data_IF_935151854078
#
_entry.id   IF_935151854078
#
_cell.length_a   1.000
_cell.length_b   1.000
_cell.length_c   1.000
_cell.angle_alpha   90.00
_cell.angle_beta   90.00
_cell.angle_gamma   90.00
#
_symmetry.space_group_name_H-M   'P 1'
#
loop_
_entity.id
_entity.type
_entity.pdbx_description
1 polymer ?
#
# COMPACT_ATOMS: atom_id res chain seq x y z
N UNK A 1 -5.37 31.17 -52.81
CA UNK A 1 -5.39 31.25 -51.34
C UNK A 1 -7.14 31.40 -51.25
N UNK A 2 -7.77 31.21 -50.35
CA UNK A 2 -9.25 31.76 -49.95
C UNK A 2 -9.27 33.03 -49.33
N UNK A 3 -9.02 34.35 -49.76
CA UNK A 3 -9.41 35.53 -48.37
C UNK A 3 -9.91 35.24 -47.32
N UNK A 4 -10.99 34.36 -47.59
CA UNK A 4 -11.65 33.88 -45.87
C UNK A 4 -10.62 33.40 -45.05
N UNK A 5 -9.94 32.42 -45.56
CA UNK A 5 -9.52 31.91 -44.15
C UNK A 5 -8.18 32.85 -43.68
N UNK A 6 -7.34 33.61 -44.56
CA UNK A 6 -6.38 34.49 -43.99
C UNK A 6 -6.95 35.48 -43.24
N UNK A 7 -8.50 35.79 -43.21
CA UNK A 7 -9.20 36.78 -42.82
C UNK A 7 -9.82 36.36 -41.54
N UNK A 8 -9.73 35.18 -41.41
CA UNK A 8 -10.48 34.46 -39.92
C UNK A 8 -9.38 34.19 -39.08
N UNK A 9 -8.12 34.06 -39.41
CA UNK A 9 -6.57 33.74 -38.81
C UNK A 9 -6.44 35.30 -38.33
N UNK A 10 -6.61 36.46 -38.86
CA UNK A 10 -6.16 37.52 -38.50
C UNK A 10 -7.25 38.02 -37.74
N UNK A 11 -8.26 38.13 -37.62
CA UNK A 11 -9.49 38.17 -36.80
C UNK A 11 -9.74 37.74 -35.33
N UNK A 12 -8.95 36.22 -35.52
CA UNK A 12 -8.84 35.59 -34.45
C UNK A 12 -7.42 36.05 -33.34
N UNK A 13 -6.93 37.19 -33.81
CA UNK A 13 -5.91 37.51 -33.06
C UNK A 13 -5.78 38.81 -32.41
N UNK A 14 -6.89 39.81 -33.19
CA UNK A 14 -6.75 41.31 -32.80
C UNK A 14 -8.26 41.26 -32.62
N UNK A 15 -9.38 40.68 -32.66
CA UNK A 15 -10.60 40.87 -32.18
C UNK A 15 -11.35 41.13 -33.80
N UNK A 16 -12.40 41.25 -33.90
CA UNK A 16 -13.50 41.94 -35.05
C UNK A 16 -13.58 42.77 -35.68
N UNK A 17 -12.80 43.95 -35.35
CA UNK A 17 -12.60 45.38 -35.68
C UNK A 17 -11.56 46.40 -36.35
N UNK A 18 -9.82 45.67 -35.57
CA UNK A 18 -8.86 46.53 -36.09
C UNK A 18 -8.36 45.89 -37.35
N UNK A 19 -8.17 46.47 -38.40
CA UNK A 19 -6.93 46.31 -39.39
C UNK A 19 -5.84 46.33 -38.99
N UNK A 20 -4.59 45.41 -38.57
CA UNK A 20 -3.48 45.83 -38.37
C UNK A 20 -2.57 47.01 -39.03
N UNK A 21 -1.65 47.75 -38.09
CA UNK A 21 -1.18 48.52 -38.96
C UNK A 21 -0.12 47.77 -39.97
N UNK A 22 0.84 48.45 -40.91
CA UNK A 22 1.89 48.15 -41.68
C UNK A 22 2.92 47.67 -40.76
N UNK A 23 3.21 47.92 -39.63
CA UNK A 23 4.23 47.43 -38.76
C UNK A 23 3.86 46.23 -38.10
N UNK A 24 2.54 45.95 -38.08
CA UNK A 24 2.33 44.53 -37.24
C UNK A 24 2.39 43.26 -38.51
N UNK A 25 2.31 43.66 -39.73
CA UNK A 25 2.21 42.78 -40.89
C UNK A 25 3.19 42.25 -41.39
N UNK A 26 4.42 43.17 -40.99
CA UNK A 26 5.84 43.43 -40.90
C UNK A 26 6.76 41.68 -40.03
N UNK A 27 5.64 41.87 -38.98
CA UNK A 27 6.04 41.01 -38.00
C UNK A 27 5.85 39.88 -38.05
N UNK A 28 4.93 39.22 -38.67
CA UNK A 28 4.74 37.72 -39.21
C UNK A 28 5.19 36.99 -40.06
N UNK A 29 6.44 36.86 -39.39
CA UNK A 29 7.22 36.32 -40.71
C UNK A 29 6.42 34.34 -40.66
N UNK A 30 5.65 34.50 -41.61
CA UNK A 30 5.80 33.00 -42.64
C UNK A 30 4.74 31.68 -41.58
N UNK A 31 3.57 32.04 -42.34
CA UNK A 31 2.54 30.98 -42.08
C UNK A 31 2.78 30.12 -43.77
N UNK A 32 2.49 28.95 -43.85
CA UNK A 32 2.52 28.28 -44.60
C UNK A 32 1.83 27.07 -44.21
N UNK A 33 0.41 26.71 -45.47
CA UNK A 33 0.24 25.39 -45.23
C UNK A 33 0.29 24.42 -45.86
N UNK A 34 1.35 23.19 -45.61
CA UNK A 34 2.03 22.33 -46.81
C UNK A 34 0.77 21.29 -47.28
N UNK A 35 0.36 21.32 -48.48
CA UNK A 35 -0.49 20.35 -48.73
C UNK A 35 0.69 19.33 -48.95
N UNK A 36 0.21 17.94 -48.57
CA UNK A 36 0.80 15.96 -48.33
C UNK A 36 -0.57 15.59 -48.52
N UNK A 37 -0.21 14.85 -49.46
CA UNK A 37 -1.36 13.82 -50.60
C UNK A 37 -1.85 13.11 -49.84
N UNK A 38 -3.35 12.87 -49.55
CA UNK A 38 -4.22 11.88 -49.14
C UNK A 38 -4.64 12.78 -47.79
N UNK A 39 -5.81 13.50 -47.54
CA UNK A 39 -6.50 13.46 -46.09
C UNK A 39 -6.15 14.08 -44.82
N UNK A 40 -4.64 14.58 -45.22
CA UNK A 40 -4.13 14.64 -43.61
C UNK A 40 -3.67 16.13 -44.03
N UNK A 41 -3.99 17.35 -43.04
CA UNK A 41 -3.72 18.54 -43.16
C UNK A 41 -2.49 19.24 -42.16
N UNK A 42 -2.00 19.49 -42.26
CA UNK A 42 -1.02 19.74 -41.63
C UNK A 42 -0.88 21.55 -41.27
N UNK A 43 -1.11 21.87 -40.15
CA UNK A 43 -0.56 23.26 -39.90
C UNK A 43 0.43 23.40 -39.66
N UNK A 44 1.80 24.32 -40.04
CA UNK A 44 2.76 24.84 -39.82
C UNK A 44 2.80 26.27 -39.42
N UNK A 45 3.14 26.72 -37.84
CA UNK A 45 3.34 27.44 -37.72
C UNK A 45 4.69 27.58 -36.95
N UNK A 46 5.79 28.66 -36.48
CA UNK A 46 6.48 29.35 -36.31
C UNK A 46 6.32 29.99 -34.59
N UNK A 47 7.08 29.51 -33.96
CA UNK A 47 6.26 30.10 -32.12
C UNK A 47 8.02 30.39 -31.88
N UNK A 48 8.31 31.39 -31.94
CA UNK A 48 9.96 32.05 -31.51
C UNK A 48 10.85 31.14 -32.71
N UNK A 49 11.73 30.46 -32.10
CA UNK A 49 12.48 30.15 -32.95
C UNK A 49 12.65 28.66 -33.42
N UNK A 50 10.81 28.18 -32.84
CA UNK A 50 10.89 26.47 -33.71
C UNK A 50 9.68 26.65 -34.16
N UNK A 51 9.86 25.55 -35.20
CA UNK A 51 8.83 25.29 -35.74
C UNK A 51 7.72 24.23 -35.32
N UNK A 52 6.72 24.22 -35.20
CA UNK A 52 6.03 23.25 -35.49
C UNK A 52 4.86 23.29 -36.16
N UNK A 53 4.62 21.62 -36.65
CA UNK A 53 3.52 20.76 -37.72
C UNK A 53 2.54 20.16 -36.71
N UNK A 54 1.07 21.21 -36.94
CA UNK A 54 -0.15 19.91 -36.26
C UNK A 54 -0.98 19.71 -37.28
N UNK A 55 -1.35 18.14 -37.23
CA UNK A 55 -1.60 17.21 -37.89
C UNK A 55 -3.42 18.19 -38.03
N UNK A 56 -4.81 18.08 -38.62
CA UNK A 56 -5.49 18.24 -39.20
C UNK A 56 -6.11 17.12 -39.65
N UNK A 57 -7.30 16.36 -40.24
CA UNK A 57 -8.19 15.27 -40.11
C UNK A 57 -9.22 15.84 -40.54
N UNK A 58 -9.81 16.44 -42.04
CA UNK A 58 -10.84 16.76 -42.79
C UNK A 58 -11.35 15.98 -43.15
N UNK A 59 -12.90 15.35 -42.58
CA UNK A 59 -13.72 14.86 -42.96
C UNK A 59 -14.54 16.03 -44.10
N UNK A 60 -14.82 15.61 -45.47
CA UNK A 60 -15.23 16.35 -46.26
C UNK A 60 -16.83 16.87 -46.42
N UNK A 61 -17.27 16.67 -45.05
CA UNK A 61 -19.01 16.97 -44.81
C UNK A 61 -19.34 18.03 -43.47
N UNK A 62 -18.13 18.83 -43.34
CA UNK A 62 -18.34 19.47 -42.44
C UNK A 62 -17.59 20.81 -41.73
N UNK A 63 -17.77 21.87 -43.19
CA UNK A 63 -17.01 22.86 -43.10
C UNK A 63 -16.85 24.30 -42.05
N UNK A 64 -17.69 23.79 -41.61
CA UNK A 64 -18.70 25.03 -40.42
C UNK A 64 -17.83 24.68 -38.99
N UNK A 65 -17.85 23.33 -38.81
CA UNK A 65 -18.07 22.28 -37.66
C UNK A 65 -16.42 21.85 -37.76
N UNK A 66 -16.21 21.76 -38.54
CA UNK A 66 -14.05 21.55 -38.46
C UNK A 66 -13.20 22.84 -38.11
N UNK A 67 -14.20 24.38 -38.07
CA UNK A 67 -13.17 24.84 -37.71
C UNK A 67 -13.37 25.61 -36.52
N UNK A 68 -14.30 25.23 -35.79
CA UNK A 68 -14.17 25.78 -34.45
C UNK A 68 -13.70 24.39 -33.75
N UNK A 69 -13.72 23.46 -33.68
CA UNK A 69 -13.08 22.35 -33.73
C UNK A 69 -11.48 22.38 -33.87
N UNK A 70 -11.12 22.64 -34.61
CA UNK A 70 -9.86 22.76 -35.11
C UNK A 70 -9.02 24.16 -34.43
N UNK A 71 -9.92 25.43 -34.13
CA UNK A 71 -9.62 26.58 -33.13
C UNK A 71 -9.53 25.85 -31.70
N UNK A 72 -10.41 25.29 -31.39
CA UNK A 72 -10.82 24.71 -29.58
C UNK A 72 -9.48 24.02 -29.55
N UNK A 73 -8.71 23.01 -30.28
CA UNK A 73 -7.66 22.26 -30.10
C UNK A 73 -6.92 22.77 -30.34
N UNK A 74 -6.56 24.03 -31.13
CA UNK A 74 -5.30 25.12 -30.94
C UNK A 74 -5.33 25.91 -29.94
N UNK A 75 -6.45 26.35 -29.80
CA UNK A 75 -6.52 27.14 -28.09
C UNK A 75 -6.27 26.19 -26.82
N UNK A 76 -6.79 24.73 -26.68
CA UNK A 76 -5.86 23.78 -25.76
C UNK A 76 -4.46 23.56 -25.72
N UNK A 77 -3.94 23.47 -27.30
CA UNK A 77 -2.47 23.26 -27.79
C UNK A 77 -1.91 24.35 -26.85
N UNK A 78 -2.23 25.70 -27.49
CA UNK A 78 -1.27 26.84 -26.97
C UNK A 78 -1.08 26.77 -25.63
N UNK A 79 -2.38 26.88 -24.78
CA UNK A 79 -2.87 26.89 -23.31
C UNK A 79 -2.03 26.00 -22.54
N UNK A 80 -1.69 24.74 -23.04
CA UNK A 80 -1.27 23.55 -22.29
C UNK A 80 0.69 23.87 -22.69
N UNK A 81 1.06 24.46 -23.67
CA UNK A 81 2.45 24.62 -23.97
C UNK A 81 2.54 25.91 -23.19
N UNK A 82 2.71 27.09 -22.99
CA UNK A 82 1.68 28.12 -22.00
C UNK A 82 2.05 27.39 -20.85
N UNK A 83 1.42 26.95 -20.04
CA UNK A 83 1.71 26.07 -18.80
C UNK A 83 2.91 25.30 -18.56
N UNK A 84 3.11 24.68 -19.66
CA UNK A 84 4.41 23.57 -19.59
C UNK A 84 5.44 24.83 -19.67
N UNK A 85 5.70 25.65 -20.12
CA UNK A 85 6.61 26.64 -20.14
C UNK A 85 6.92 27.69 -18.91
N UNK A 86 6.12 28.00 -18.05
CA UNK A 86 5.52 28.34 -17.38
C UNK A 86 5.90 27.45 -16.09
N UNK A 87 6.23 26.44 -16.49
CA UNK A 87 6.61 25.57 -14.82
C UNK A 87 8.10 25.21 -15.53
N UNK A 88 9.20 25.15 -16.50
CA UNK A 88 9.88 25.02 -16.83
C UNK A 88 10.43 26.01 -16.77
N UNK A 89 9.77 27.62 -16.43
CA UNK A 89 10.99 28.55 -16.07
C UNK A 89 10.60 28.60 -13.97
N UNK A 90 9.65 28.28 -13.60
CA UNK A 90 9.42 28.49 -12.53
C UNK A 90 10.44 27.58 -11.62
N UNK A 91 10.83 26.48 -12.01
CA UNK A 91 11.50 25.19 -11.34
C UNK A 91 13.05 25.30 -11.86
N UNK A 92 13.03 25.95 -12.94
CA UNK A 92 14.20 25.75 -14.06
C UNK A 92 14.89 24.43 -14.56
N UNK A 93 13.03 23.90 -14.96
CA UNK A 93 13.55 22.30 -15.21
C UNK A 93 13.28 21.78 -17.12
N UNK A 94 14.00 20.58 -17.20
CA UNK A 94 13.36 20.19 -18.34
C UNK A 94 12.23 20.16 -18.96
N UNK A 95 11.43 20.03 -20.13
CA UNK A 95 10.64 19.91 -20.91
C UNK A 95 9.83 18.84 -20.44
N UNK A 96 10.57 17.69 -20.17
CA UNK A 96 10.14 16.43 -20.04
C UNK A 96 9.71 16.21 -18.11
N UNK A 97 10.71 17.27 -17.09
CA UNK A 97 9.74 16.92 -15.91
C UNK A 97 8.76 18.34 -15.99
N UNK A 98 8.23 19.22 -16.60
CA UNK A 98 7.32 19.89 -16.32
C UNK A 98 5.86 19.35 -17.15
N UNK A 99 6.27 18.48 -17.97
CA UNK A 99 5.35 17.43 -18.69
C UNK A 99 4.74 16.30 -17.31
N UNK A 100 5.80 16.46 -16.35
CA UNK A 100 4.96 14.86 -15.62
C UNK A 100 4.06 15.80 -14.30
N UNK A 101 4.85 17.20 -13.52
CA UNK A 101 4.06 17.91 -12.92
C UNK A 101 2.69 18.64 -13.52
N UNK A 102 2.79 18.75 -14.98
CA UNK A 102 1.45 18.84 -15.80
C UNK A 102 0.75 17.81 -15.87
N UNK A 103 1.01 16.71 -15.22
CA UNK A 103 0.26 15.50 -15.47
C UNK A 103 -1.02 15.54 -14.32
N UNK A 104 0.17 15.70 -12.96
CA UNK A 104 -0.32 15.58 -11.86
C UNK A 104 -1.38 16.50 -11.86
N UNK A 105 -0.73 18.07 -11.99
CA UNK A 105 -1.98 19.12 -12.10
C UNK A 105 -2.99 18.68 -13.04
N UNK A 106 -2.89 17.96 -14.15
CA UNK A 106 -4.19 18.03 -15.15
C UNK A 106 -5.11 16.79 -13.95
N UNK A 107 -4.48 15.74 -13.38
CA UNK A 107 -5.27 15.23 -12.55
C UNK A 107 -5.89 15.07 -11.05
N UNK A 108 -5.32 16.25 -10.39
CA UNK A 108 -5.70 16.87 -9.44
C UNK A 108 -6.84 17.95 -9.78
N UNK A 109 -7.19 17.97 -11.12
CA UNK A 109 -8.03 18.81 -11.60
C UNK A 109 -7.50 20.81 -11.11
N UNK A 110 -6.22 21.34 -11.31
CA UNK A 110 -5.40 22.20 -10.98
C UNK A 110 -5.59 22.99 -11.60
N UNK A 111 -6.48 22.95 -12.84
CA UNK A 111 -6.49 24.01 -13.93
C UNK A 111 -8.25 24.44 -15.06
N UNK A 112 -8.64 23.36 -13.90
CA UNK A 112 -10.02 23.52 -14.47
C UNK A 112 -11.10 25.20 -14.21
N UNK A 113 -10.66 26.34 -13.40
CA UNK A 113 -10.65 27.48 -13.13
C UNK A 113 -9.04 28.33 -13.36
N UNK A 114 -9.22 29.72 -13.55
CA UNK A 114 -8.20 30.73 -13.28
C UNK A 114 -7.45 30.73 -12.17
N UNK A 115 -8.45 30.25 -11.06
CA UNK A 115 -7.67 30.87 -9.09
C UNK A 115 -7.45 30.13 -9.09
N UNK A 116 -7.84 28.92 -9.22
CA UNK A 116 -6.96 27.51 -8.82
C UNK A 116 -5.60 27.09 -9.61
N UNK A 117 -5.70 27.31 -11.20
CA UNK A 117 -4.76 27.53 -11.95
C UNK A 117 -3.51 28.85 -11.50
N UNK A 118 -3.83 29.63 -10.87
CA UNK A 118 -2.89 30.73 -10.22
C UNK A 118 -2.27 30.39 -9.21
N UNK A 119 -3.08 29.74 -7.90
CA UNK A 119 -3.09 29.22 -7.00
C UNK A 119 -2.47 27.95 -6.86
N UNK A 120 -1.96 27.29 -8.05
CA UNK A 120 -0.82 25.73 -8.41
C UNK A 120 0.27 26.72 -8.91
N UNK A 121 0.29 27.50 -9.47
CA UNK A 121 1.72 28.28 -9.86
C UNK A 121 2.69 28.81 -8.73
N UNK A 122 1.37 29.62 -7.97
CA UNK A 122 2.12 30.26 -6.63
C UNK A 122 2.68 28.93 -5.84
N UNK A 123 2.17 28.24 -5.64
CA UNK A 123 2.43 27.02 -4.86
C UNK A 123 3.62 26.81 -5.21
N UNK A 124 3.88 25.99 -6.86
CA UNK A 124 5.20 25.83 -7.01
C UNK A 124 6.33 26.81 -7.20
N UNK A 125 5.85 28.36 -6.96
CA UNK A 125 7.16 29.27 -6.59
C UNK A 125 7.37 29.27 -5.11
N UNK A 126 6.66 28.82 -4.98
CA UNK A 126 6.78 28.98 -2.70
C UNK A 126 7.81 27.08 -2.69
N UNK A 127 7.45 26.48 -3.67
CA UNK A 127 7.96 25.20 -3.41
C UNK A 127 9.49 25.19 -3.63
N UNK A 128 9.89 25.79 -4.99
CA UNK A 128 10.96 26.23 -5.63
C UNK A 128 11.79 27.21 -4.91
N UNK A 129 11.54 28.33 -3.87
CA UNK A 129 11.93 28.76 -2.62
C UNK A 129 12.56 27.96 -1.73
N UNK A 130 11.77 26.90 -1.37
CA UNK A 130 12.67 26.55 -0.16
C UNK A 130 13.46 25.20 -1.00
N UNK A 131 14.09 25.56 -1.94
CA UNK A 131 14.72 24.12 -3.09
C UNK A 131 13.86 23.08 -3.25
N UNK A 132 13.10 22.37 -3.41
CA UNK A 132 12.16 21.87 -4.59
C UNK A 132 12.55 22.06 -6.04
N UNK A 133 13.46 20.71 -6.40
CA UNK A 133 13.70 21.01 -7.85
C UNK A 133 11.87 20.24 -8.75
N UNK A 134 11.90 20.26 -9.76
CA UNK A 134 10.74 19.22 -9.97
C UNK A 134 10.28 18.18 -10.03
N UNK A 135 11.47 17.48 -9.67
CA UNK A 135 11.79 15.61 -9.95
C UNK A 135 10.70 15.34 -8.23
N UNK A 136 11.35 16.11 -6.79
CA UNK A 136 11.49 16.23 -5.94
C UNK A 136 9.80 16.84 -5.75
N UNK A 137 9.09 17.65 -6.68
CA UNK A 137 8.01 18.31 -6.35
C UNK A 137 7.07 17.28 -6.82
N UNK A 138 7.52 16.26 -8.11
CA UNK A 138 6.32 15.12 -8.78
C UNK A 138 6.17 14.22 -7.73
N UNK A 139 7.56 13.60 -6.83
CA UNK A 139 7.55 12.56 -5.65
C UNK A 139 6.73 13.23 -4.78
N UNK A 140 6.32 14.49 -4.35
CA UNK A 140 5.92 14.99 -3.11
C UNK A 140 4.43 15.68 -3.79
N UNK A 141 3.38 14.97 -4.58
CA UNK A 141 2.67 15.67 -5.12
C UNK A 141 1.27 15.85 -4.21
N UNK A 142 1.33 15.33 -3.01
CA UNK A 142 0.45 15.51 -2.22
C UNK A 142 0.60 17.12 -1.33
N UNK A 143 1.74 17.73 -1.80
CA UNK A 143 1.58 18.93 -1.50
C UNK A 143 0.97 20.02 -1.55
N UNK A 144 0.18 19.95 -2.60
CA UNK A 144 -0.72 20.36 -3.55
C UNK A 144 -2.52 20.06 -3.09
N UNK A 145 -2.34 19.30 -2.18
CA UNK A 145 -3.65 19.15 -1.66
C UNK A 145 -3.79 20.07 -0.22
N UNK A 146 -2.91 20.37 -0.12
CA UNK A 146 -3.04 21.69 0.84
C UNK A 146 -3.47 23.10 0.35
N UNK A 147 -4.12 23.88 1.35
CA UNK A 147 -4.00 25.46 0.44
C UNK A 147 -3.04 26.19 0.55
N UNK A 148 -2.59 27.27 -0.09
CA UNK A 148 -1.15 27.84 -0.43
C UNK A 148 -1.23 28.49 1.06
N UNK A 149 -2.39 29.11 1.71
CA UNK A 149 -1.89 30.32 3.34
C UNK A 149 -2.18 28.29 3.74
N UNK A 150 -2.12 27.21 4.14
CA UNK A 150 -1.46 26.48 5.02
C UNK A 150 -0.30 26.13 5.03
N UNK A 151 -0.04 25.79 3.47
CA UNK A 151 1.32 26.00 3.31
C UNK A 151 2.41 26.56 3.80
N UNK A 152 1.89 28.12 3.64
CA UNK A 152 2.80 29.06 3.96
C UNK A 152 3.28 29.29 5.54
N UNK A 153 2.06 28.96 5.97
CA UNK A 153 1.77 29.19 7.35
C UNK A 153 2.79 27.77 8.63
N UNK A 154 3.10 26.66 7.64
CA UNK A 154 3.25 25.12 8.12
C UNK A 154 5.17 25.51 7.61
N UNK A 155 5.34 26.22 6.21
CA UNK A 155 6.57 26.32 6.25
C UNK A 155 7.89 27.23 7.15
N UNK A 156 6.47 28.36 7.56
CA UNK A 156 6.58 30.01 8.35
C UNK A 156 7.55 29.37 9.64
N UNK A 157 6.33 28.03 10.30
CA UNK A 157 6.72 27.31 11.15
C UNK A 157 7.74 27.05 11.24
N UNK A 158 8.43 26.21 10.58
CA UNK A 158 9.74 25.72 10.34
C UNK A 158 11.12 26.81 10.29
N UNK A 159 10.69 27.99 9.45
CA UNK A 159 11.96 29.17 10.09
C UNK A 159 11.86 29.51 11.21
N UNK A 160 10.99 29.17 11.88
CA UNK A 160 11.01 30.03 13.28
C UNK A 160 11.67 29.21 14.25
N UNK A 161 11.30 28.19 14.45
CA UNK A 161 11.71 26.84 15.27
C UNK A 161 12.85 26.04 15.03
N UNK A 162 12.98 25.44 13.62
CA UNK A 162 14.15 24.61 13.28
C UNK A 162 14.78 25.72 12.27
N UNK A 163 14.61 26.79 11.86
CA UNK A 163 15.18 27.26 10.84
C UNK A 163 14.34 26.91 9.57
N UNK A 164 15.77 26.83 8.17
CA UNK A 164 15.24 26.11 7.14
C UNK A 164 14.35 24.60 6.84
N UNK A 165 13.16 24.73 6.56
CA UNK A 165 12.74 23.55 6.21
C UNK A 165 13.77 22.49 5.20
N UNK A 166 14.29 21.64 5.87
CA UNK A 166 15.18 20.31 5.00
C UNK A 166 14.17 19.69 4.24
N UNK A 167 14.92 19.71 2.89
CA UNK A 167 13.89 18.25 2.38
C UNK A 167 13.79 17.31 2.46
N UNK A 168 14.57 16.52 3.59
CA UNK A 168 14.47 15.47 4.25
C UNK A 168 12.92 15.07 5.14
N UNK A 169 12.94 16.52 5.76
CA UNK A 169 11.66 16.70 6.70
C UNK A 169 10.34 16.95 6.20
N UNK A 170 10.25 17.30 4.81
CA UNK A 170 9.22 18.02 4.38
C UNK A 170 7.73 16.77 4.73
N UNK A 171 7.94 15.24 5.15
CA UNK A 171 7.07 14.99 5.35
C UNK A 171 5.82 15.17 6.59
N UNK A 172 7.04 15.88 7.63
CA UNK A 172 6.23 16.68 8.80
C UNK A 172 5.04 17.24 8.38
N UNK A 173 5.22 17.91 7.06
CA UNK A 173 4.09 19.32 6.85
C UNK A 173 2.75 18.12 6.96
N UNK A 174 2.65 17.07 6.87
CA UNK A 174 1.21 16.02 6.93
C UNK A 174 0.61 16.26 7.89
N UNK A 175 1.04 16.69 9.02
CA UNK A 175 0.68 16.83 10.24
C UNK A 175 -0.37 18.63 10.17
N UNK A 176 -0.71 18.24 11.42
CA UNK A 176 -1.68 19.86 11.35
C UNK A 176 -1.03 20.96 12.27
N UNK A 177 -1.53 21.81 11.58
CA UNK A 177 -0.27 23.31 12.33
C UNK A 177 -0.21 23.06 13.49
N UNK A 178 -1.15 22.79 14.55
CA UNK A 178 -0.95 22.47 15.48
C UNK A 178 -0.10 21.45 16.42
N UNK A 179 -0.27 20.21 15.59
CA UNK A 179 0.77 19.15 15.42
C UNK A 179 1.94 19.13 15.35
N UNK A 180 2.61 20.51 14.59
CA UNK A 180 3.59 20.50 13.45
C UNK A 180 4.51 21.13 14.84
N UNK A 181 3.36 22.26 15.32
CA UNK A 181 4.54 23.53 16.40
C UNK A 181 4.72 22.33 17.85
N UNK A 182 4.34 21.65 18.19
CA UNK A 182 4.18 20.77 19.19
C UNK A 182 4.92 19.97 18.80
N UNK A 183 5.44 19.09 17.87
CA UNK A 183 6.81 18.68 17.73
C UNK A 183 7.78 19.28 17.45
N UNK A 184 7.70 20.56 16.86
CA UNK A 184 8.88 21.42 16.57
C UNK A 184 9.45 21.70 17.60
N UNK A 185 8.44 23.03 19.02
CA UNK A 185 8.72 22.71 20.39
C UNK A 185 9.48 21.26 20.99
N UNK A 186 8.96 20.31 20.63
CA UNK A 186 9.50 19.36 21.40
C UNK A 186 11.05 18.40 20.98
N UNK A 187 11.67 19.27 19.18
CA UNK A 187 12.52 19.10 18.53
C UNK A 187 13.31 19.90 19.53
N UNK A 188 12.87 20.99 19.60
CA UNK A 188 13.60 22.25 20.25
C UNK A 188 14.34 21.59 22.05
N UNK A 189 13.30 21.27 22.61
CA UNK A 189 13.67 20.77 24.19
C UNK A 189 14.58 19.46 23.51
N UNK A 190 14.42 18.00 23.12
CA UNK A 190 14.97 17.43 22.89
C UNK A 190 16.46 17.34 22.63
N UNK A 191 17.15 18.63 21.81
CA UNK A 191 18.01 19.36 21.18
C UNK A 191 18.55 19.92 22.77
N UNK A 192 18.00 20.61 23.15
CA UNK A 192 18.82 21.61 24.22
C UNK A 192 19.03 20.36 25.84
N UNK A 193 18.03 19.47 25.83
CA UNK A 193 17.93 18.88 27.23
C UNK A 193 19.27 17.40 27.05
N UNK A 194 18.96 16.44 25.69
CA UNK A 194 19.76 15.81 25.23
C UNK A 194 21.01 15.88 24.50
N UNK A 195 20.98 16.99 23.65
CA UNK A 195 22.21 17.53 22.68
C UNK A 195 21.48 16.69 21.06
N UNK A 196 20.74 15.77 21.18
CA UNK A 196 20.18 14.60 20.41
C UNK A 196 18.60 15.15 20.33
N UNK A 197 17.95 15.32 18.81
CA UNK A 197 16.13 15.50 18.60
C UNK A 197 15.54 13.68 18.51
N UNK A 198 14.86 13.81 19.06
CA UNK A 198 13.85 12.20 18.78
C UNK A 198 14.48 11.80 17.15
N UNK A 199 14.13 12.42 16.36
CA UNK A 199 14.82 12.10 15.06
C UNK A 199 15.89 11.40 14.62
N UNK A 200 17.29 12.31 15.02
CA UNK A 200 18.35 11.57 15.05
C UNK A 200 18.22 10.26 16.06
N UNK A 201 17.56 10.28 16.68
CA UNK A 201 17.71 9.12 17.55
C UNK A 201 18.03 7.74 17.16
N UNK A 202 15.84 8.27 16.43
CA UNK A 202 15.36 7.35 15.95
C UNK A 202 16.00 6.51 14.20
N UNK A 203 16.75 7.41 14.08
CA UNK A 203 17.57 7.14 12.52
C UNK A 203 19.00 6.28 12.91
N UNK A 204 19.44 7.12 13.81
CA UNK A 204 20.82 6.34 14.41
C UNK A 204 20.40 5.06 14.90
N UNK A 205 19.78 4.58 15.81
CA UNK A 205 19.25 3.37 16.63
C UNK A 205 18.63 2.35 15.61
N UNK A 206 17.62 3.12 14.60
CA UNK A 206 17.24 2.24 13.85
C UNK A 206 17.32 1.60 12.65
N UNK A 207 18.45 2.91 12.04
CA UNK A 207 18.89 2.79 10.82
C UNK A 207 17.84 2.94 9.88
N UNK A 208 16.93 4.10 10.26
CA UNK A 208 15.94 4.95 9.49
C UNK A 208 16.87 5.87 8.91
N UNK A 209 16.22 6.05 7.45
CA UNK A 209 16.18 8.03 6.85
C UNK A 209 15.17 8.71 7.79
N UNK A 210 15.79 9.77 7.60
CA UNK A 210 15.32 11.22 7.96
C UNK A 210 13.70 11.33 7.83
N UNK A 211 13.81 11.03 6.17
CA UNK A 211 12.20 10.88 5.66
C UNK A 211 11.25 9.94 6.64
N UNK A 212 11.30 8.58 6.56
CA UNK A 212 11.14 7.50 7.43
C UNK A 212 10.99 7.45 8.87
N UNK A 213 11.96 8.27 9.57
CA UNK A 213 11.38 8.47 10.86
C UNK A 213 10.35 10.01 11.17
N UNK A 214 10.42 11.12 10.09
CA UNK A 214 9.17 11.78 10.16
C UNK A 214 8.25 11.10 9.17
N UNK A 215 8.06 10.33 8.64
CA UNK A 215 6.86 9.74 8.29
C UNK A 215 6.41 8.89 9.84
N UNK A 216 7.46 8.13 10.18
CA UNK A 216 6.68 7.59 11.60
C UNK A 216 6.38 8.28 12.56
N UNK A 217 6.67 9.57 12.92
CA UNK A 217 6.57 10.41 13.88
C UNK A 217 5.25 11.44 13.46
N UNK A 218 4.61 11.20 12.22
CA UNK A 218 3.40 11.56 11.41
C UNK A 218 2.31 10.49 12.27
N UNK A 219 2.61 9.34 11.76
CA UNK A 219 1.61 8.32 11.82
C UNK A 219 1.64 8.05 13.66
N UNK A 220 2.57 8.03 13.78
CA UNK A 220 2.09 7.13 15.59
C UNK A 220 2.77 8.23 16.52
N UNK A 221 1.37 9.21 16.73
CA UNK A 221 1.12 10.29 17.72
C UNK A 221 1.84 10.09 19.13
N UNK A 222 1.86 8.84 19.35
CA UNK A 222 2.26 8.71 20.91
C UNK A 222 3.73 8.80 20.67
N UNK A 223 4.49 8.37 20.04
CA UNK A 223 5.99 8.82 19.94
C UNK A 223 6.07 10.57 19.97
N UNK A 224 5.21 11.14 19.41
CA UNK A 224 5.08 12.75 19.90
C UNK A 224 4.96 13.26 21.38
N UNK A 225 4.19 12.35 22.15
CA UNK A 225 3.25 12.65 23.31
C UNK A 225 4.07 12.33 24.84
N UNK A 226 4.90 11.67 23.60
CA UNK A 226 6.40 10.93 25.04
C UNK A 226 7.75 11.52 25.01
N UNK A 227 8.24 12.25 25.73
CA UNK A 227 9.38 12.62 26.02
C UNK A 227 10.75 11.81 25.43
N UNK A 228 11.58 12.23 24.82
CA UNK A 228 12.90 11.25 24.03
C UNK A 228 13.32 10.19 25.14
N UNK A 229 13.52 11.31 26.79
CA UNK A 229 14.09 10.58 27.85
C UNK A 229 13.41 8.95 27.95
N UNK A 230 12.05 9.36 28.34
CA UNK A 230 11.22 8.29 28.51
C UNK A 230 11.44 7.23 27.30
N UNK A 231 11.63 7.48 26.06
CA UNK A 231 11.43 6.82 25.18
C UNK A 231 12.83 5.39 24.68
N UNK A 232 14.20 6.62 25.35
CA UNK A 232 15.04 6.21 25.79
C UNK A 232 15.47 5.51 26.77
N UNK A 233 14.49 5.60 27.60
CA UNK A 233 14.52 4.29 28.56
C UNK A 233 14.03 3.35 28.50
N UNK A 234 12.61 3.11 27.66
CA UNK A 234 12.06 1.92 27.27
C UNK A 234 13.04 1.17 26.64
N UNK A 235 13.62 1.94 25.24
CA UNK A 235 14.77 1.10 24.52
C UNK A 235 15.50 0.22 25.20
N UNK A 236 16.74 0.98 26.37
CA UNK A 236 17.38 0.53 27.09
C UNK A 236 16.93 -0.24 27.89
N UNK A 237 15.78 -0.32 28.44
CA UNK A 237 14.97 -1.80 28.67
C UNK A 237 14.71 -2.76 27.89
N UNK A 238 14.30 -2.86 26.73
CA UNK A 238 14.25 -3.69 25.92
C UNK A 238 15.98 -4.30 25.66
N UNK A 239 16.61 -3.18 24.74
CA UNK A 239 17.68 -3.82 24.90
C UNK A 239 18.50 -4.62 26.07
N UNK A 240 18.77 -4.33 27.12
CA UNK A 240 19.04 -4.91 28.87
C UNK A 240 18.66 -6.29 28.87
N UNK A 241 17.04 -6.34 27.82
CA UNK A 241 16.10 -7.58 28.30
C UNK A 241 16.81 -9.01 26.81
N UNK A 242 17.38 -8.09 25.69
CA UNK A 242 18.14 -8.92 24.69
C UNK A 242 17.19 -8.82 23.85
N UNK A 243 16.26 -8.14 23.18
CA UNK A 243 15.48 -8.08 22.41
C UNK A 243 16.82 -6.97 21.35
N UNK A 244 16.95 -7.74 19.98
CA UNK A 244 17.13 -6.92 19.26
C UNK A 244 16.53 -5.67 18.37
N UNK A 245 17.18 -4.92 17.65
CA UNK A 245 17.48 -3.92 17.23
C UNK A 245 15.93 -4.23 15.93
N UNK A 246 16.13 -5.09 15.22
CA UNK A 246 15.23 -5.65 14.27
C UNK A 246 13.87 -5.71 15.22
N UNK A 247 13.52 -6.31 15.95
CA UNK A 247 12.79 -6.86 16.47
C UNK A 247 11.62 -5.43 16.91
N UNK A 248 12.72 -4.57 18.02
CA UNK A 248 12.13 -3.05 18.17
C UNK A 248 11.36 -2.36 16.59
N UNK A 249 12.43 -2.06 15.70
CA UNK A 249 11.95 -1.78 14.56
C UNK A 249 10.76 -1.90 14.19
N UNK A 250 10.58 -3.28 13.99
CA UNK A 250 9.10 -4.11 13.86
C UNK A 250 8.07 -3.93 14.64
N UNK A 251 8.10 -2.92 15.88
CA UNK A 251 7.14 -3.41 16.65
C UNK A 251 7.11 -1.75 17.54
N UNK A 252 7.32 -0.59 16.76
CA UNK A 252 7.46 0.72 17.61
C UNK A 252 6.19 1.19 18.28
N UNK A 253 4.95 0.04 18.40
CA UNK A 253 4.21 0.46 19.47
C UNK A 253 4.75 0.05 20.73
N UNK A 254 5.79 -0.68 21.21
CA UNK A 254 6.40 -0.64 22.37
C UNK A 254 6.20 0.39 23.31
N UNK A 255 6.48 1.39 22.51
CA UNK A 255 6.84 2.92 22.80
C UNK A 255 5.54 3.28 23.22
N UNK A 256 4.38 2.94 23.14
CA UNK A 256 3.54 3.38 24.33
C UNK A 256 3.45 3.11 25.31
N UNK A 257 3.82 2.10 25.43
CA UNK A 257 3.35 1.57 26.91
C UNK A 257 4.77 2.01 28.09
N UNK A 258 4.22 2.13 29.70
CA UNK A 258 4.95 2.52 30.63
C UNK A 258 6.18 1.53 30.69
N UNK A 259 7.38 2.20 31.15
CA UNK A 259 8.40 1.84 31.15
C UNK A 259 8.21 0.32 32.29
N UNK A 260 7.37 0.97 33.62
CA UNK A 260 6.97 -0.47 34.60
C UNK A 260 6.03 -1.46 34.45
N UNK A 261 5.61 -1.23 33.20
CA UNK A 261 4.52 -2.22 32.48
C UNK A 261 5.28 -3.26 31.43
N UNK A 262 6.32 -2.57 30.87
CA UNK A 262 7.36 -3.67 30.34
C UNK A 262 8.24 -4.00 31.22
N UNK A 263 8.74 -3.40 31.82
CA UNK A 263 9.70 -4.08 33.05
C UNK A 263 8.78 -5.44 33.64
N UNK A 264 8.05 -5.29 34.32
CA UNK A 264 6.85 -6.11 34.85
C UNK A 264 6.46 -7.44 33.97
N UNK A 265 6.57 -7.25 32.67
CA UNK A 265 6.35 -8.00 31.61
C UNK A 265 7.48 -8.81 31.57
N UNK A 266 8.71 -7.77 31.24
CA UNK A 266 10.15 -8.78 31.10
C UNK A 266 10.46 -10.07 32.26
N UNK A 267 10.15 -9.45 33.31
CA UNK A 267 9.93 -10.57 34.76
C UNK A 267 9.06 -11.53 34.43
N UNK A 268 7.96 -11.48 33.93
CA UNK A 268 6.88 -12.12 33.93
C UNK A 268 7.48 -13.51 32.93
N UNK A 269 8.26 -12.82 31.75
CA UNK A 269 8.41 -14.05 30.96
C UNK A 269 9.87 -14.64 31.24
N UNK A 270 10.42 -13.94 32.27
CA UNK A 270 11.64 -14.81 32.53
C UNK A 270 10.77 -16.13 33.80
N UNK A 271 10.27 -15.43 34.36
CA UNK A 271 9.37 -16.67 35.30
C UNK A 271 8.49 -17.46 34.72
N UNK A 272 8.07 -17.32 33.26
CA UNK A 272 7.12 -17.93 32.79
C UNK A 272 8.85 -19.26 31.62
N UNK A 273 10.28 -18.88 32.13
CA UNK A 273 10.63 -19.76 31.26
C UNK A 273 11.10 -19.09 29.80
N UNK A 274 10.43 -18.15 29.19
CA UNK A 274 10.76 -18.01 27.87
C UNK A 274 12.14 -17.32 27.65
N UNK A 275 12.94 -18.48 26.45
CA UNK A 275 14.70 -18.20 26.43
C UNK A 275 14.87 -16.43 26.02
N UNK A 276 13.90 -15.62 25.00
CA UNK A 276 13.99 -14.12 25.27
C UNK A 276 12.79 -13.67 25.01
N UNK A 277 12.75 -12.70 25.72
CA UNK A 277 11.57 -11.54 25.24
C UNK A 277 11.32 -10.62 24.21
N UNK A 278 9.88 -10.85 23.68
CA UNK A 278 10.08 -10.39 22.47
C UNK A 278 8.79 -9.07 22.73
N UNK A 279 8.89 -8.26 21.58
CA UNK A 279 7.98 -6.86 21.83
C UNK A 279 6.35 -7.22 21.89
N UNK A 280 6.18 -8.29 21.40
CA UNK A 280 4.14 -8.76 21.40
C UNK A 280 4.10 -9.06 23.34
N UNK A 281 5.02 -9.59 23.80
CA UNK A 281 4.64 -9.72 24.80
C UNK A 281 4.30 -8.96 25.72
N UNK A 282 4.78 -7.79 25.52
CA UNK A 282 4.45 -6.39 26.60
C UNK A 282 2.87 -6.05 26.59
N UNK A 283 2.37 -6.69 24.79
CA UNK A 283 0.84 -5.93 24.59
C UNK A 283 0.38 -6.64 24.60
N UNK A 284 0.45 -8.23 24.48
CA UNK A 284 -0.49 -8.88 25.00
C UNK A 284 -1.19 -9.29 26.01
N UNK A 285 -2.40 -9.86 26.51
CA UNK A 285 -3.19 -10.00 27.16
C UNK A 285 -2.42 -11.17 28.23
N UNK A 286 -2.70 -11.24 29.72
CA UNK A 286 -1.82 -12.32 30.33
C UNK A 286 -2.42 -13.54 30.11
N UNK A 287 -3.78 -13.73 29.37
CA UNK A 287 -4.25 -15.54 29.57
C UNK A 287 -2.86 -15.49 28.20
N UNK A 288 -3.16 -15.17 26.86
CA UNK A 288 -2.44 -15.28 26.04
C UNK A 288 -0.57 -15.53 25.98
N UNK A 289 -0.18 -14.67 26.99
CA UNK A 289 1.40 -14.57 27.54
C UNK A 289 1.64 -16.31 28.59
N UNK A 290 0.53 -16.63 28.81
CA UNK A 290 0.37 -18.12 30.04
C UNK A 290 0.49 -19.29 28.97
N UNK A 291 -0.48 -19.03 28.05
CA UNK A 291 -1.06 -20.04 27.09
C UNK A 291 0.36 -20.10 25.89
N UNK A 292 1.12 -19.19 25.79
CA UNK A 292 2.40 -19.43 24.46
C UNK A 292 3.31 -19.90 25.92
N UNK A 293 3.46 -19.78 27.10
CA UNK A 293 3.92 -20.38 27.95
C UNK A 293 3.74 -21.60 27.86
N UNK A 294 2.77 -22.35 28.05
CA UNK A 294 2.50 -23.78 28.19
C UNK A 294 2.61 -24.28 26.90
N UNK A 295 2.20 -23.76 26.07
CA UNK A 295 3.26 -24.37 24.07
C UNK A 295 3.89 -24.72 24.27
N UNK A 296 5.15 -23.62 24.46
CA UNK A 296 6.26 -23.52 24.28
C UNK A 296 7.11 -24.76 25.68
N UNK A 297 6.63 -25.08 26.91
CA UNK A 297 6.88 -25.88 27.97
C UNK A 297 6.50 -27.51 27.47
N UNK A 298 5.10 -27.60 26.70
CA UNK A 298 4.45 -28.90 26.13
C UNK A 298 5.56 -29.55 24.70
N UNK A 299 5.69 -28.26 24.33
CA UNK A 299 6.97 -28.63 22.73
C UNK A 299 8.26 -28.88 23.43
N UNK A 300 8.35 -28.50 24.28
CA UNK A 300 10.18 -28.77 24.61
C UNK A 300 10.06 -29.95 25.15
N UNK A 301 8.88 -30.45 26.29
CA UNK A 301 8.50 -32.17 26.54
C UNK A 301 8.75 -33.12 25.10
N UNK A 302 7.99 -32.98 24.45
CA UNK A 302 7.87 -33.64 22.74
C UNK A 302 9.51 -33.70 22.35
N UNK A 303 9.90 -32.57 22.18
CA UNK A 303 11.46 -32.31 21.39
C UNK A 303 12.54 -32.96 22.55
N UNK A 304 12.39 -33.21 24.08
CA UNK A 304 12.79 -33.99 24.48
C UNK A 304 12.71 -35.37 24.44
N UNK A 305 11.44 -35.55 24.08
CA UNK A 305 11.60 -37.28 23.94
C UNK A 305 11.99 -37.45 22.54
N UNK A 306 11.28 -36.98 21.32
CA UNK A 306 11.53 -37.37 20.40
C UNK A 306 12.73 -36.49 19.14
N UNK A 307 13.19 -36.01 19.77
CA UNK A 307 14.52 -34.54 19.65
C UNK A 307 14.32 -33.78 18.42
N UNK A 308 13.55 -34.06 17.47
CA UNK A 308 12.73 -33.75 15.93
C UNK A 308 11.61 -33.95 15.84
N UNK A 309 11.20 -32.91 14.63
CA UNK A 309 9.73 -33.41 14.36
C UNK A 309 9.50 -34.36 13.50
N UNK A 310 10.95 -34.84 12.74
CA UNK A 310 10.81 -35.89 11.58
C UNK A 310 10.81 -37.50 12.70
N UNK A 311 11.61 -37.27 13.67
CA UNK A 311 11.65 -38.29 14.62
C UNK A 311 10.13 -38.58 14.90
N UNK A 312 9.55 -37.41 15.39
CA UNK A 312 8.05 -37.81 16.20
C UNK A 312 7.06 -38.16 15.08
N UNK A 313 7.28 -37.91 13.55
CA UNK A 313 6.20 -38.59 12.33
C UNK A 313 6.94 -39.76 12.53
N UNK A 314 8.30 -40.23 12.43
CA UNK A 314 8.52 -41.73 11.86
C UNK A 314 8.17 -42.69 13.28
N UNK A 315 8.25 -41.90 14.17
CA UNK A 315 7.32 -42.55 15.30
C UNK A 315 6.22 -42.99 15.66
N UNK A 316 5.23 -41.80 15.21
CA UNK A 316 3.76 -41.87 15.13
C UNK A 316 3.49 -42.31 13.89
N UNK A 317 3.42 -42.48 13.22
CA UNK A 317 2.63 -42.66 11.36
C UNK A 317 3.81 -44.66 11.22
N UNK A 318 4.76 -44.71 12.26
CA UNK A 318 5.30 -45.64 11.80
C UNK A 318 6.10 -46.07 10.06
N UNK A 319 6.64 -44.61 9.86
CA UNK A 319 7.30 -44.64 8.45
C UNK A 319 8.72 -44.68 9.09
N UNK A 320 9.89 -44.65 7.85
CA UNK A 320 10.96 -44.49 7.54
C UNK A 320 11.63 -42.91 7.52
N UNK A 321 12.61 -42.63 7.39
CA UNK A 321 13.59 -41.61 7.16
C UNK A 321 13.18 -40.84 6.07
N UNK A 322 13.27 -41.93 4.89
CA UNK A 322 13.17 -41.81 3.37
C UNK A 322 11.54 -41.30 3.01
N UNK A 323 10.49 -41.87 3.80
CA UNK A 323 9.39 -41.51 3.86
C UNK A 323 8.92 -40.15 4.27
N UNK A 324 9.55 -39.47 5.63
CA UNK A 324 9.66 -38.58 5.62
C UNK A 324 9.94 -37.35 4.85
N UNK A 325 11.33 -37.52 5.05
CA UNK A 325 11.85 -36.85 3.51
C UNK A 325 10.97 -36.73 2.33
N UNK A 326 10.23 -37.73 1.28
CA UNK A 326 9.48 -37.52 0.67
C UNK A 326 7.83 -36.66 1.24
N UNK A 327 7.40 -36.99 2.32
CA UNK A 327 6.05 -36.39 2.63
C UNK A 327 6.67 -34.73 2.84
N UNK A 328 8.04 -33.98 3.52
CA UNK A 328 8.19 -32.68 3.60
C UNK A 328 8.56 -32.51 2.53
N UNK A 329 8.98 -32.42 1.66
CA UNK A 329 9.13 -32.29 0.63
C UNK A 329 7.92 -32.10 -0.33
N UNK A 330 6.97 -33.20 -0.35
CA UNK A 330 5.67 -32.74 -1.46
C UNK A 330 4.62 -31.48 -0.49
N UNK A 331 4.50 -31.54 0.62
CA UNK A 331 4.34 -30.73 1.84
C UNK A 331 4.91 -30.08 2.92
N UNK A 332 5.85 -28.92 2.08
CA UNK A 332 6.49 -27.98 2.95
C UNK A 332 6.17 -27.04 3.75
N UNK A 333 4.13 -27.23 3.87
CA UNK A 333 3.71 -26.58 5.17
C UNK A 333 4.49 -27.40 6.41
N UNK A 334 4.27 -28.76 6.17
CA UNK A 334 4.00 -29.50 7.27
C UNK A 334 5.27 -29.25 8.35
N UNK A 335 6.64 -28.47 8.02
CA UNK A 335 7.82 -28.54 8.44
C UNK A 335 7.82 -26.99 9.16
N UNK A 336 6.49 -25.98 9.33
CA UNK A 336 6.57 -24.77 9.74
C UNK A 336 5.27 -25.11 10.76
N UNK A 337 4.73 -25.82 11.02
CA UNK A 337 4.15 -26.59 11.99
C UNK A 337 4.41 -26.86 13.07
N UNK A 338 3.79 -26.31 14.39
CA UNK A 338 4.51 -27.02 15.92
C UNK A 338 4.16 -28.40 16.03
N UNK A 339 5.24 -29.00 16.79
CA UNK A 339 5.13 -30.53 16.95
C UNK A 339 4.25 -30.72 17.83
N UNK A 340 3.88 -29.61 18.86
CA UNK A 340 2.17 -29.75 19.92
C UNK A 340 1.14 -29.94 18.95
N UNK A 341 1.18 -28.91 17.86
CA UNK A 341 -0.21 -29.20 17.00
C UNK A 341 0.09 -30.87 16.06
N UNK A 342 1.25 -30.95 15.77
CA UNK A 342 1.18 -32.42 14.97
C UNK A 342 0.81 -33.50 15.86
N UNK A 343 1.31 -33.61 16.87
CA UNK A 343 1.36 -34.38 18.01
C UNK A 343 -0.52 -34.49 18.13
N UNK A 344 -0.81 -33.25 18.74
CA UNK A 344 -2.33 -33.16 18.96
C UNK A 344 -3.20 -33.64 17.78
N UNK A 345 -2.92 -33.33 16.70
CA UNK A 345 -3.79 -33.54 15.56
C UNK A 345 -3.60 -35.23 15.03
N UNK A 346 -2.27 -35.62 15.05
CA UNK A 346 -2.11 -37.27 14.95
C UNK A 346 -3.41 -37.65 16.20
N UNK A 347 -2.98 -37.68 17.56
CA UNK A 347 -4.18 -38.37 18.01
C UNK A 347 -5.71 -37.73 17.93
N UNK A 348 -5.94 -36.68 17.84
CA UNK A 348 -7.34 -36.26 16.83
C UNK A 348 -7.83 -37.47 15.91
N UNK A 349 -7.41 -37.54 15.08
CA UNK A 349 -7.35 -38.18 14.15
C UNK A 349 -7.58 -39.36 13.88
N UNK A 350 -6.80 -40.50 14.49
CA UNK A 350 -6.72 -41.35 15.65
C UNK A 350 -7.99 -41.70 16.61
N UNK A 351 -8.15 -40.55 17.67
CA UNK A 351 -9.89 -40.75 17.88
C UNK A 351 -10.87 -40.43 17.08
N UNK A 352 -11.27 -40.07 15.91
CA UNK A 352 -12.52 -39.97 15.45
C UNK A 352 -12.18 -41.55 14.54
N UNK A 353 -11.46 -42.40 14.39
CA UNK A 353 -10.86 -43.32 13.74
C UNK A 353 -10.40 -43.29 12.19
N UNK A 354 -9.55 -42.23 12.36
CA UNK A 354 -8.76 -42.19 10.95
C UNK A 354 -7.21 -42.95 11.42
N UNK A 355 -6.62 -44.13 10.69
CA UNK A 355 -5.93 -44.92 10.95
C UNK A 355 -4.41 -44.28 10.43
N UNK A 356 -3.94 -44.87 11.20
CA UNK A 356 -2.18 -44.16 10.78
C UNK A 356 -1.67 -44.37 9.22
N UNK A 357 -2.21 -45.50 8.76
CA UNK A 357 -1.84 -45.73 7.23
C UNK A 357 -2.86 -44.54 6.42
N UNK A 358 -3.93 -44.38 6.94
CA UNK A 358 -4.83 -42.82 5.93
C UNK A 358 -4.26 -41.85 6.51
N UNK A 359 -3.78 -41.62 7.37
CA UNK A 359 -2.70 -40.24 7.51
C UNK A 359 -1.65 -40.45 6.47
N UNK A 360 -1.11 -41.26 6.58
CA UNK A 360 0.47 -41.39 6.17
C UNK A 360 0.10 -41.32 4.24
N UNK A 361 -0.97 -42.19 3.60
CA UNK A 361 -1.36 -41.88 2.64
C UNK A 361 -1.86 -40.39 2.24
N UNK A 362 -2.58 -39.72 3.40
CA UNK A 362 -2.76 -38.08 2.97
C UNK A 362 -2.37 -37.45 4.06
N UNK A 363 -0.66 -36.98 4.14
CA UNK A 363 -0.37 -36.47 5.04
C UNK A 363 -0.65 -34.72 4.91
N UNK A 364 -1.23 -33.92 4.13
CA UNK A 364 -1.59 -33.09 3.91
C UNK A 364 -2.76 -32.97 5.40
N UNK A 365 -3.26 -33.80 5.74
CA UNK A 365 -4.77 -33.67 6.69
C UNK A 365 -4.15 -32.72 8.03
N UNK A 366 -2.86 -33.21 8.37
CA UNK A 366 -2.08 -32.65 9.50
C UNK A 366 -2.17 -30.76 9.40
N UNK A 367 -2.01 -30.18 8.20
CA UNK A 367 -1.98 -29.15 8.07
C UNK A 367 -3.40 -28.33 8.19
N UNK A 368 -4.78 -28.81 8.09
CA UNK A 368 -5.87 -28.69 8.95
C UNK A 368 -6.02 -28.14 9.84
N UNK A 369 -7.53 -27.47 10.51
CA UNK A 369 -7.50 -27.12 11.92
C UNK A 369 -8.36 -28.08 12.66
N UNK A 370 -8.29 -28.73 13.94
CA UNK A 370 -9.16 -29.87 14.03
C UNK A 370 -10.63 -29.25 14.25
N UNK A 371 -10.80 -27.80 13.99
CA UNK A 371 -12.09 -27.18 14.38
C UNK A 371 -12.96 -27.57 12.57
N UNK A 372 -12.06 -27.49 11.93
CA UNK A 372 -12.42 -27.42 10.18
C UNK A 372 -12.60 -28.97 10.20
N UNK A 373 -11.78 -30.19 10.35
CA UNK A 373 -12.08 -31.13 10.21
C UNK A 373 -13.12 -31.82 11.36
N UNK A 374 -13.07 -31.40 12.52
CA UNK A 374 -14.40 -31.37 13.25
C UNK A 374 -15.95 -31.60 12.69
N UNK A 375 -15.69 -30.48 11.80
CA UNK A 375 -16.93 -29.85 11.48
C UNK A 375 -17.41 -30.79 10.26
N UNK A 376 -16.38 -31.04 9.30
CA UNK A 376 -16.85 -31.95 8.05
C UNK A 376 -16.76 -33.40 8.42
N UNK A 377 -15.91 -34.14 9.56
CA UNK A 377 -16.62 -35.11 10.15
C UNK A 377 -18.17 -35.36 10.19
N UNK A 378 -18.51 -34.30 11.27
CA UNK A 378 -20.20 -34.13 11.74
C UNK A 378 -21.20 -34.10 10.31
N UNK A 379 -20.32 -33.17 9.63
CA UNK A 379 -20.91 -33.07 7.85
C UNK A 379 -21.60 -34.43 7.66
N UNK A 380 -20.38 -34.91 7.64
CA UNK A 380 -19.75 -36.02 6.45
C UNK A 380 -21.40 -37.27 6.74
N UNK A 381 -20.65 -37.71 8.31
CA UNK A 381 -21.98 -38.46 9.33
C UNK A 381 -23.24 -38.38 9.50
N UNK A 382 -23.35 -37.02 9.36
CA UNK A 382 -25.12 -36.70 9.18
C UNK A 382 -25.63 -36.94 8.58
N UNK A 383 -25.12 -37.22 7.44
CA UNK A 383 -25.78 -37.44 5.54
C UNK A 383 -25.44 -39.03 5.73
N UNK A 384 -25.12 -39.53 6.55
CA UNK A 384 -24.81 -41.00 6.48
C UNK A 384 -23.66 -41.76 5.87
N UNK A 385 -22.64 -41.23 6.16
CA UNK A 385 -21.14 -41.80 5.34
C UNK A 385 -20.76 -42.08 5.85
N UNK A 386 -20.43 -43.31 5.94
CA UNK A 386 -19.37 -44.46 6.78
C UNK A 386 -17.69 -43.48 6.61
N UNK A 387 -17.20 -42.92 7.46
CA UNK A 387 -16.18 -42.06 7.11
C UNK A 387 -14.44 -43.04 7.22
N UNK A 388 -14.45 -42.98 5.52
CA UNK A 388 -12.79 -43.56 5.43
C UNK A 388 -12.01 -42.63 4.10
N UNK A 389 -12.85 -41.64 3.80
CA UNK A 389 -12.23 -40.79 2.70
C UNK A 389 -11.45 -39.67 3.02
N UNK A 390 -10.20 -39.94 3.93
CA UNK A 390 -9.70 -38.76 4.17
C UNK A 390 -9.26 -37.48 3.30
N UNK A 391 -8.70 -38.39 1.74
CA UNK A 391 -8.89 -36.74 0.79
C UNK A 391 -9.94 -35.56 1.03
N UNK A 392 -10.78 -36.36 1.22
CA UNK A 392 -12.13 -35.32 1.32
C UNK A 392 -12.07 -33.73 2.07
N UNK A 393 -11.42 -34.33 3.42
CA UNK A 393 -11.11 -33.74 5.01
C UNK A 393 -9.64 -33.13 3.78
N UNK A 394 -9.24 -32.95 3.23
CA UNK A 394 -7.51 -32.34 2.55
C UNK A 394 -8.28 -31.43 1.37
N UNK A 395 -9.51 -31.33 0.81
CA UNK A 395 -10.06 -30.26 -0.07
C UNK A 395 -10.11 -28.99 0.72
N UNK A 396 -10.23 -27.93 -0.44
CA UNK A 396 -10.35 -26.47 -0.10
C UNK A 396 -11.71 -26.53 0.09
N UNK A 397 -12.54 -25.22 0.37
CA UNK A 397 -14.27 -24.94 0.70
C UNK A 397 -14.65 -25.44 -0.48
N UNK A 398 -14.19 -24.40 -1.89
CA UNK A 398 -15.22 -24.95 -2.63
C UNK A 398 -15.59 -26.24 -3.51
N UNK A 399 -13.96 -26.98 -3.27
CA UNK A 399 -14.16 -28.27 -3.66
C UNK A 399 -14.92 -29.26 -2.33
N UNK A 400 -14.97 -29.29 -1.45
CA UNK A 400 -15.44 -29.80 -0.21
C UNK A 400 -16.85 -29.27 -0.19
N UNK A 401 -17.50 -27.94 -0.96
CA UNK A 401 -18.91 -28.02 -0.78
C UNK A 401 -19.65 -28.80 -1.91
N UNK A 402 -19.04 -28.46 -3.25
CA UNK A 402 -18.77 -29.14 -4.24
C UNK A 402 -19.30 -31.04 -4.28
N UNK A 403 -18.51 -31.56 -3.59
CA UNK A 403 -18.30 -32.53 -2.90
C UNK A 403 -19.89 -33.15 -2.29
N UNK A 404 -19.76 -32.09 -1.51
CA UNK A 404 -21.25 -32.49 -0.80
C UNK A 404 -22.59 -31.84 -1.07
N UNK A 405 -22.59 -31.34 -2.29
CA UNK A 405 -23.77 -31.45 -3.08
C UNK A 405 -23.89 -32.19 -3.68
N UNK A 406 -22.67 -32.72 -4.29
CA UNK A 406 -22.79 -34.31 -5.05
C UNK A 406 -23.50 -35.42 -4.11
N UNK A 407 -22.74 -35.29 -3.46
CA UNK A 407 -22.74 -36.61 -2.48
C UNK A 407 -24.82 -36.64 -2.11
N UNK A 408 -25.36 -35.31 -1.82
CA UNK A 408 -26.59 -35.02 -1.90
C UNK A 408 -27.47 -35.03 -2.73
N UNK A 409 -26.82 -34.75 -4.05
CA UNK A 409 -27.81 -35.12 -5.35
C UNK A 409 -27.89 -36.42 -5.94
N UNK A 410 -26.83 -37.31 -5.26
CA UNK A 410 -26.89 -39.02 -5.82
C UNK A 410 -27.25 -39.64 -4.58
N UNK A 411 -28.16 -39.47 -3.31
CA UNK A 411 -28.76 -40.01 -2.17
C UNK A 411 -30.23 -39.91 -2.91
N UNK A 412 -30.84 -39.27 -3.71
CA UNK A 412 -32.08 -38.57 -4.04
C UNK A 412 -32.22 -39.82 -5.08
N UNK A 413 -31.50 -40.80 -5.94
CA UNK A 413 -31.86 -41.41 -6.84
C UNK A 413 -31.95 -42.86 -6.24
N UNK A 414 -31.55 -43.34 -5.29
CA UNK A 414 -32.47 -44.65 -4.66
C UNK A 414 -33.35 -44.75 -3.69
N UNK A 415 -34.34 -43.96 -3.90
CA UNK A 415 -35.97 -44.21 -3.53
C UNK A 415 -36.97 -43.38 -4.36
N UNK A 416 -37.94 -44.07 -4.67
CA UNK A 416 -39.44 -44.31 -5.27
C UNK A 416 -39.42 -44.66 -6.61
N UNK A 417 -39.24 -45.92 -7.26
CA UNK A 417 -40.07 -46.18 -8.38
C UNK A 417 -41.14 -47.10 -7.85
N UNK A 418 -42.51 -46.12 -7.46
CA UNK A 418 -44.04 -46.77 -7.38
C UNK A 418 -44.50 -45.20 -8.42
N UNK A 419 -45.45 -45.85 -9.45
CA UNK A 419 -45.95 -44.65 -10.46
C UNK A 419 -47.23 -43.94 -9.97
N UNK A 420 -47.35 -43.25 -10.23
CA UNK A 420 -48.94 -42.35 -9.43
C UNK A 420 -50.01 -42.70 -9.95
N UNK A 421 -51.05 -43.67 -8.66
CA UNK A 421 -52.05 -43.77 -8.70
C UNK A 421 -52.96 -42.35 -8.31
N UNK A 422 -53.67 -41.93 -9.36
CA UNK A 422 -54.66 -41.13 -9.18
C UNK A 422 -56.27 -41.42 -9.06
N UNK A 423 -56.65 -40.59 -7.72
CA UNK A 423 -57.84 -40.78 -7.33
C UNK A 423 -58.53 -39.80 -6.44
N UNK A 424 -58.36 -38.54 -7.01
CA UNK A 424 -59.69 -38.08 -6.33
C UNK A 424 -60.59 -38.30 -5.62
N UNK A 425 -61.07 -36.86 -5.07
CA UNK A 425 -62.51 -36.24 -4.19
C UNK A 425 -62.28 -36.10 -3.09
N UNK A 426 -62.66 -35.18 -2.53
CA UNK A 426 -63.42 -33.89 -1.70
C UNK A 426 -63.15 -34.65 -0.41
N UNK A 427 -62.77 -33.43 0.43
CA UNK A 427 -63.83 -32.42 1.15
C UNK A 427 -62.79 -31.08 2.21
#
# INVERSE_FOLDING_TARGET
MNRSVFQICLSAIHGPTSIPSRSVMKQMSKFSIAHVSNRSYFVNFILGDRQFNMPVHVEKKQEEGLSLQSFSLFQSFKTRNERRLKICELLQCSSADANSIMQIAINQRLFDDPETSATFFDKLKLLHQIGLDAKLVAQHQWLFDFSLGELEKKIEAFRQKEGVLKIDELNLLKLRKAELLDLLDLLEEDRESLMETRIDFFSREFGLSIPEVCSLLVERSFLRRKSLQQIMSIYQKLKDAGVSKSEIRNDFWIFKHKKQTIEERIQLAKRLQFDQFKCWMSRCNLRALKRSAEILTANKKILDKYKTREALLMEKLHIDEAEVGRICDTYPQLSKIRETKILHMIDFLMSEGITEDQIRAHPKILCHSPRTLKKRINELVKLGAHVPNVYVFCLNQRLYDRYIEKFLGGSASSSVNEGPVKSSSKL
#
